data_IF_857411860883
#
_entry.id   IF_857411860883
#
_cell.length_a   1.000
_cell.length_b   1.000
_cell.length_c   1.000
_cell.angle_alpha   90.00
_cell.angle_beta   90.00
_cell.angle_gamma   90.00
#
_symmetry.space_group_name_H-M   'P 1'
#
loop_
_entity.id
_entity.type
_entity.pdbx_description
1 polymer ?
#
# COMPACT_ATOMS: atom_id res chain seq x y z
N UNK A 1 9.96 19.52 13.60
CA UNK A 1 10.18 17.78 13.17
C UNK A 1 8.85 17.34 13.89
N UNK A 2 7.95 16.74 13.42
CA UNK A 2 7.05 15.74 13.32
C UNK A 2 7.69 14.47 13.98
N UNK A 3 6.99 14.34 15.15
CA UNK A 3 7.60 12.66 15.38
C UNK A 3 6.53 11.48 14.48
N UNK A 4 7.38 10.90 13.93
CA UNK A 4 6.55 9.86 12.84
C UNK A 4 5.96 8.75 13.97
N UNK A 5 4.42 9.11 13.12
CA UNK A 5 3.06 8.62 13.95
C UNK A 5 3.83 6.72 14.04
N UNK A 6 3.29 5.86 15.01
CA UNK A 6 3.76 4.64 15.30
C UNK A 6 2.80 3.96 14.27
N UNK A 7 3.60 2.93 13.42
CA UNK A 7 2.78 1.97 12.66
C UNK A 7 3.29 0.53 12.95
N UNK A 8 2.19 -0.30 12.25
CA UNK A 8 3.36 -1.83 12.55
C UNK A 8 2.72 -2.65 10.82
N UNK A 9 3.78 -3.41 10.43
CA UNK A 9 3.65 -3.79 9.08
C UNK A 9 3.86 -5.67 9.13
N UNK A 10 2.91 -5.76 8.47
CA UNK A 10 3.47 -7.24 8.26
C UNK A 10 3.68 -7.85 6.97
N UNK A 11 4.64 -9.13 6.53
CA UNK A 11 4.31 -9.07 5.35
C UNK A 11 4.09 -10.81 5.47
N UNK A 12 3.56 -11.11 4.44
CA UNK A 12 2.39 -12.59 5.02
C UNK A 12 1.56 -12.73 6.34
N UNK A 13 0.05 -11.97 5.94
CA UNK A 13 -0.86 -12.35 6.72
C UNK A 13 -2.27 -12.99 5.36
N UNK A 14 -3.39 -13.30 5.88
CA UNK A 14 -4.73 -13.35 5.13
C UNK A 14 -5.49 -12.69 5.88
N UNK A 15 -6.08 -11.88 4.85
CA UNK A 15 -6.98 -10.51 4.96
C UNK A 15 -8.34 -11.55 6.09
N UNK A 16 -8.65 -10.70 7.11
CA UNK A 16 -10.13 -10.91 7.56
C UNK A 16 -11.16 -10.26 7.07
N UNK A 17 -12.05 -10.55 6.42
CA UNK A 17 -13.10 -9.93 5.87
C UNK A 17 -13.04 -10.43 3.99
N UNK A 18 -14.31 -9.50 3.66
CA UNK A 18 -14.37 -9.61 2.15
C UNK A 18 -13.79 -8.79 1.30
N UNK A 19 -12.40 -8.99 0.19
CA UNK A 19 -11.55 -8.32 -0.34
C UNK A 19 -12.49 -7.61 -1.12
N UNK A 20 -12.51 -6.13 -1.14
CA UNK A 20 -13.10 -5.50 -2.45
C UNK A 20 -13.22 -5.90 -3.63
N UNK A 21 -13.94 -5.57 -4.29
CA UNK A 21 -14.09 -5.79 -5.54
C UNK A 21 -14.06 -4.84 -6.58
N UNK A 22 -14.58 -3.40 -6.22
CA UNK A 22 -14.50 -2.54 -6.95
C UNK A 22 -13.43 -1.09 -6.63
N UNK A 23 -13.13 -0.39 -7.61
CA UNK A 23 -12.42 0.99 -7.25
C UNK A 23 -13.46 1.83 -6.47
N UNK A 24 -12.43 2.22 -5.01
CA UNK A 24 -13.40 3.88 -4.77
C UNK A 24 -12.47 4.82 -5.06
N UNK A 25 -11.12 4.75 -5.51
CA UNK A 25 -10.73 5.97 -6.02
C UNK A 25 -9.98 5.90 -6.98
N UNK A 26 -8.86 7.14 -7.71
CA UNK A 26 -8.82 7.05 -9.03
C UNK A 26 -7.23 8.21 -8.82
N UNK A 27 -6.09 7.18 -8.20
CA UNK A 27 -5.10 8.18 -8.34
C UNK A 27 -3.81 8.32 -10.16
N UNK A 28 -3.34 9.06 -10.10
CA UNK A 28 -2.68 9.06 -11.37
C UNK A 28 -1.03 9.04 -10.96
N UNK A 29 -0.61 8.64 -11.51
CA UNK A 29 0.66 8.54 -11.53
C UNK A 29 1.56 8.84 -13.07
N UNK A 30 2.44 9.17 -13.58
CA UNK A 30 3.34 8.85 -14.67
C UNK A 30 4.64 8.23 -14.40
N UNK A 31 4.45 7.63 -13.16
CA UNK A 31 5.40 6.61 -13.33
C UNK A 31 5.85 5.02 -12.96
N UNK A 32 3.81 4.58 -13.99
CA UNK A 32 3.78 3.45 -13.52
C UNK A 32 4.67 2.21 -14.96
N UNK A 33 5.07 1.48 -13.91
CA UNK A 33 5.91 0.65 -14.92
C UNK A 33 7.42 0.75 -14.39
N UNK A 34 7.87 2.17 -13.77
CA UNK A 34 9.14 2.22 -13.21
C UNK A 34 9.47 1.25 -11.50
N UNK A 35 10.74 1.50 -11.34
CA UNK A 35 11.22 0.86 -10.28
C UNK A 35 11.25 1.54 -8.86
N UNK A 36 10.93 3.03 -9.19
CA UNK A 36 10.54 4.18 -8.18
C UNK A 36 9.49 4.94 -8.90
N UNK A 37 8.86 5.32 -7.76
CA UNK A 37 7.51 6.37 -8.67
C UNK A 37 6.29 7.01 -7.91
N UNK A 38 5.77 7.32 -7.56
CA UNK A 38 4.60 8.13 -6.97
C UNK A 38 3.05 8.05 -7.60
N UNK A 39 1.86 8.29 -7.19
CA UNK A 39 0.71 8.08 -7.47
C UNK A 39 -0.09 8.73 -6.20
N UNK A 40 -0.79 9.78 -6.95
CA UNK A 40 -1.62 11.12 -5.79
C UNK A 40 -2.99 10.94 -6.77
N UNK A 41 -3.95 11.62 -5.63
CA UNK A 41 -5.35 11.25 -6.20
C UNK A 41 -6.35 11.90 -5.07
N UNK A 42 -7.35 11.40 -4.96
CA UNK A 42 -8.93 11.98 -3.97
C UNK A 42 -8.49 10.84 -2.83
N UNK A 43 -8.80 10.86 -1.98
CA UNK A 43 -8.10 9.97 -0.30
C UNK A 43 -9.14 8.74 -1.13
N UNK A 44 -8.33 7.44 -0.96
CA UNK A 44 -8.37 6.11 -0.77
C UNK A 44 -9.20 6.01 0.75
N UNK A 45 -10.49 6.35 1.30
CA UNK A 45 -11.32 6.39 2.23
C UNK A 45 -11.40 4.86 2.78
N UNK A 46 -11.24 4.52 4.06
CA UNK A 46 -11.35 3.01 4.75
C UNK A 46 -12.83 2.64 4.77
N UNK A 47 -12.62 1.13 4.01
CA UNK A 47 -13.72 0.59 3.41
C UNK A 47 -14.92 0.75 2.31
N UNK A 48 -14.11 2.03 1.01
CA UNK A 48 -14.79 2.19 0.32
C UNK A 48 -14.44 0.96 -0.91
N UNK A 49 -13.66 0.21 -0.35
CA UNK A 49 -12.82 0.07 -2.16
C UNK A 49 -11.68 -0.25 -2.53
N UNK A 50 -10.59 -0.48 -3.38
CA UNK A 50 -9.75 -0.68 -4.16
C UNK A 50 -9.05 0.93 -4.80
N UNK A 51 -7.80 1.09 -4.42
CA UNK A 51 -6.99 1.78 -5.23
C UNK A 51 -6.88 1.40 -6.88
N UNK A 52 -7.53 2.82 -7.46
CA UNK A 52 -6.85 2.42 -9.32
C UNK A 52 -6.07 3.32 -9.06
N UNK A 53 -5.02 2.95 -10.36
CA UNK A 53 -4.20 4.24 -10.42
C UNK A 53 -4.14 4.12 -12.35
N UNK A 54 -4.72 5.30 -12.69
CA UNK A 54 -4.54 5.94 -14.22
C UNK A 54 -5.76 4.38 -14.83
N UNK A 55 -6.78 4.37 -13.71
CA UNK A 55 -8.08 3.66 -14.17
C UNK A 55 -7.80 2.35 -13.79
N UNK A 56 -6.76 1.83 -13.52
CA UNK A 56 -6.82 0.19 -13.22
C UNK A 56 -6.58 -0.26 -11.67
N UNK A 57 -7.37 -1.09 -11.67
CA UNK A 57 -7.16 -1.93 -9.88
C UNK A 57 -6.04 -2.80 -9.88
N UNK A 58 -5.90 -3.77 -10.95
CA UNK A 58 -4.73 -4.31 -11.23
C UNK A 58 -3.77 -3.18 -11.41
N UNK A 59 -2.71 -2.98 -10.01
CA UNK A 59 -1.28 -2.71 -10.26
C UNK A 59 -0.10 -2.85 -10.79
N UNK A 60 0.05 -4.50 -11.03
CA UNK A 60 0.88 -5.53 -11.18
C UNK A 60 1.95 -4.86 -12.05
N UNK A 61 1.53 -4.02 -12.91
CA UNK A 61 1.98 -3.52 -14.55
C UNK A 61 2.45 -1.94 -13.91
N UNK A 62 1.86 -1.46 -12.92
CA UNK A 62 2.24 0.01 -12.77
C UNK A 62 2.86 0.22 -11.17
N UNK A 63 2.36 -0.59 -10.45
CA UNK A 63 3.78 -0.72 -9.08
C UNK A 63 4.33 -1.78 -9.19
N UNK A 64 5.89 -1.71 -9.64
CA UNK A 64 6.67 -2.78 -9.84
C UNK A 64 8.13 -1.92 -9.32
N UNK A 65 8.90 -3.17 -8.95
CA UNK A 65 10.24 -3.06 -8.39
C UNK A 65 11.09 -4.28 -9.41
N UNK A 66 12.39 -4.16 -9.14
CA UNK A 66 12.99 -4.88 -9.45
C UNK A 66 13.35 -6.49 -9.50
N UNK A 67 13.97 -7.42 -9.98
CA UNK A 67 13.81 -9.22 -9.34
C UNK A 67 11.99 -9.79 -9.77
N UNK A 68 11.04 -8.69 -10.22
CA UNK A 68 10.02 -9.62 -10.53
C UNK A 68 8.81 -8.82 -9.29
N UNK A 69 9.18 -7.97 -8.20
CA UNK A 69 8.70 -7.67 -7.62
C UNK A 69 7.54 -6.38 -7.62
N UNK A 70 5.95 -6.51 -7.54
CA UNK A 70 5.14 -5.84 -8.06
C UNK A 70 4.21 -5.90 -6.89
N UNK A 71 3.12 -5.07 -7.14
CA UNK A 71 1.86 -4.59 -6.27
C UNK A 71 0.49 -5.06 -7.15
N UNK A 72 -0.40 -5.74 -7.10
CA UNK A 72 -1.23 -6.10 -7.67
C UNK A 72 -2.60 -5.23 -7.13
N UNK A 73 -2.57 -4.99 -5.80
CA UNK A 73 -3.88 -4.62 -4.89
C UNK A 73 -3.90 -4.12 -3.80
N UNK A 74 -4.34 -2.98 -3.49
CA UNK A 74 -4.03 -1.69 -2.35
C UNK A 74 -5.72 -1.58 -2.05
N UNK A 75 -5.93 -1.45 -0.63
CA UNK A 75 -7.66 -1.16 0.32
C UNK A 75 -7.16 -0.48 1.72
N UNK A 76 -7.83 0.20 1.95
CA UNK A 76 -7.49 0.73 3.08
C UNK A 76 -8.90 0.26 3.73
N UNK A 77 -8.82 -0.30 5.51
CA UNK A 77 -10.37 -0.66 6.12
C UNK A 77 -10.09 -0.11 7.26
N UNK A 78 -11.11 -0.09 8.28
CA UNK A 78 -11.31 0.04 9.51
C UNK A 78 -10.82 -1.18 10.41
N UNK A 79 -9.97 -0.48 11.31
CA UNK A 79 -9.75 -1.95 12.41
C UNK A 79 -10.71 -1.92 13.60
N UNK A 80 -10.77 -3.26 14.23
CA UNK A 80 -11.63 -3.32 14.80
C UNK A 80 -11.77 -2.66 16.66
N UNK A 81 -12.78 -1.69 16.65
CA UNK A 81 -12.46 -0.55 17.94
C UNK A 81 -11.67 -0.93 19.09
N UNK A 82 -11.53 -2.23 19.34
CA UNK A 82 -10.35 -2.45 20.21
C UNK A 82 -8.81 -2.57 19.73
N UNK A 83 -8.58 -2.32 18.84
CA UNK A 83 -7.30 -2.74 18.06
C UNK A 83 -6.46 -1.74 18.26
N UNK A 84 -4.36 -1.90 18.66
CA UNK A 84 -3.86 -0.43 19.05
C UNK A 84 -3.75 0.63 17.79
N UNK A 85 -4.36 0.16 16.52
CA UNK A 85 -4.13 0.89 15.99
C UNK A 85 -5.81 0.99 14.83
N UNK A 86 -5.99 2.06 14.50
CA UNK A 86 -7.65 2.24 14.08
C UNK A 86 -7.79 1.67 12.68
N UNK A 87 -6.79 1.38 11.98
CA UNK A 87 -6.37 1.72 10.40
C UNK A 87 -5.76 0.91 9.79
N UNK A 88 -5.68 0.04 8.75
CA UNK A 88 -4.74 -0.94 8.28
C UNK A 88 -4.88 -1.05 6.58
N UNK A 89 -3.71 -0.08 6.22
CA UNK A 89 -3.66 -0.39 4.53
C UNK A 89 -3.26 -2.33 4.06
N UNK A 90 -4.33 -2.67 3.20
CA UNK A 90 -4.11 -4.24 2.76
C UNK A 90 -3.37 -4.04 1.47
N UNK A 91 -2.14 -4.86 1.47
CA UNK A 91 -1.62 -4.80 -0.15
C UNK A 91 -1.20 -6.66 -0.59
N UNK A 92 -1.70 -6.63 -1.85
CA UNK A 92 -1.56 -8.08 -2.40
C UNK A 92 -0.14 -7.74 -3.02
N UNK A 93 0.80 -8.64 -2.93
CA UNK A 93 2.09 -8.00 -4.26
C UNK A 93 3.14 -9.18 -3.40
N UNK A 94 4.59 -8.66 -4.45
CA UNK A 94 5.42 -9.68 -3.59
C UNK A 94 6.45 -8.46 -3.83
N UNK A 95 7.65 -9.06 -2.95
CA UNK A 95 8.74 -8.56 -3.26
C UNK A 95 9.75 -9.03 -3.88
N UNK A 96 11.06 -8.66 -4.15
CA UNK A 96 12.02 -9.42 -5.25
C UNK A 96 12.56 -10.93 -4.64
N UNK A 97 12.58 -11.66 -6.11
CA UNK A 97 13.09 -12.99 -5.66
C UNK A 97 14.72 -13.15 -6.38
N UNK A 98 15.38 -13.76 -5.80
CA UNK A 98 16.89 -13.87 -5.52
C UNK A 98 17.78 -13.46 -4.70
N UNK A 99 19.02 -14.09 -4.85
CA UNK A 99 20.02 -14.22 -3.53
C UNK A 99 20.68 -12.61 -3.88
N UNK A 100 20.44 -11.94 -2.96
CA UNK A 100 20.72 -10.18 -2.87
C UNK A 100 19.92 -9.55 -3.28
N UNK A 101 18.58 -9.85 -3.39
CA UNK A 101 17.65 -9.08 -4.28
C UNK A 101 17.30 -7.88 -2.50
N UNK A 102 17.02 -6.61 -2.90
CA UNK A 102 16.95 -5.71 -2.02
C UNK A 102 15.80 -5.54 -1.26
N UNK A 103 14.94 -4.60 -0.59
CA UNK A 103 13.69 -4.80 -0.52
C UNK A 103 12.74 -3.80 -0.81
N UNK A 104 11.75 -4.46 -1.67
CA UNK A 104 10.44 -3.22 -2.00
C UNK A 104 9.63 -2.60 -1.19
N UNK A 105 9.85 -1.47 -1.08
CA UNK A 105 9.35 -0.42 -0.18
C UNK A 105 8.05 0.14 -0.79
N UNK A 106 6.74 0.43 -0.09
CA UNK A 106 5.72 1.37 -0.29
C UNK A 106 5.49 2.33 0.72
N UNK A 107 5.27 3.76 0.81
CA UNK A 107 4.81 4.13 1.93
C UNK A 107 3.52 4.81 1.00
N UNK A 108 2.75 5.44 2.19
CA UNK A 108 1.60 5.51 1.87
C UNK A 108 1.24 7.12 2.78
N UNK A 109 0.85 7.96 2.43
CA UNK A 109 0.38 9.58 3.12
C UNK A 109 -0.81 9.74 2.85
N UNK A 110 -1.45 9.86 4.47
CA UNK A 110 -2.68 10.70 4.11
C UNK A 110 -3.05 11.44 4.71
N UNK A 111 -3.59 12.07 4.72
CA UNK A 111 -4.33 13.23 4.59
C UNK A 111 -3.98 14.75 5.82
N UNK A 112 -3.66 14.07 6.75
CA UNK A 112 -2.50 15.06 7.78
C UNK A 112 -1.31 14.92 7.66
N UNK A 113 -0.73 14.43 6.21
CA UNK A 113 0.51 14.30 5.65
C UNK A 113 1.57 13.24 6.27
N UNK A 114 0.97 12.67 7.39
CA UNK A 114 1.99 11.48 7.72
C UNK A 114 1.75 10.33 7.01
N UNK A 115 3.55 10.00 6.85
CA UNK A 115 3.81 9.02 6.11
C UNK A 115 3.77 7.13 6.95
N UNK A 116 3.57 6.31 5.95
CA UNK A 116 3.32 5.02 6.74
C UNK A 116 3.98 3.93 5.56
N UNK A 117 5.18 3.33 6.58
CA UNK A 117 5.96 2.58 5.54
C UNK A 117 5.84 0.95 5.76
N UNK A 118 5.92 -0.05 4.66
CA UNK A 118 5.50 -1.11 4.46
C UNK A 118 6.78 -1.79 3.18
N UNK A 119 7.22 -2.82 3.63
CA UNK A 119 8.70 -3.47 3.23
C UNK A 119 8.15 -4.77 3.29
N UNK A 120 7.64 -4.88 2.03
CA UNK A 120 7.67 -6.23 0.87
C UNK A 120 8.83 -7.46 0.71
N UNK A 121 9.13 -7.98 1.30
CA UNK A 121 10.34 -9.08 1.02
C UNK A 121 10.34 -10.46 0.71
N UNK A 122 8.98 -10.66 0.95
CA UNK A 122 8.70 -12.28 0.57
C UNK A 122 8.14 -12.21 -1.19
N UNK A 123 9.22 -13.00 -1.64
CA UNK A 123 9.08 -13.33 -2.99
C UNK A 123 8.07 -13.93 -3.44
N UNK A 124 7.11 -14.57 -3.02
CA UNK A 124 5.85 -15.38 -3.42
C UNK A 124 4.62 -14.26 -3.22
N UNK A 125 3.82 -14.19 -3.94
CA UNK A 125 2.42 -13.42 -3.89
C UNK A 125 1.70 -13.54 -2.46
N UNK A 126 1.82 -12.45 -1.81
CA UNK A 126 1.22 -12.32 -0.51
C UNK A 126 0.22 -11.15 -0.01
N UNK A 127 -0.81 -11.23 1.07
CA UNK A 127 -1.07 -10.28 1.36
C UNK A 127 0.13 -9.83 2.47
N UNK A 128 -0.42 -8.55 2.40
CA UNK A 128 1.31 -7.60 3.46
C UNK A 128 -0.02 -6.44 3.72
N UNK A 129 0.23 -5.57 5.20
CA UNK A 129 -0.19 -4.52 6.14
C UNK A 129 0.30 -3.68 6.46
N UNK A 130 0.04 -2.43 6.19
CA UNK A 130 0.47 -1.66 7.18
C UNK A 130 -0.54 -0.81 8.22
N UNK A 131 -0.39 -1.08 9.52
CA UNK A 131 -1.58 -0.34 10.80
C UNK A 131 -0.91 0.63 11.07
N UNK A 132 -2.45 1.98 11.10
CA UNK A 132 -1.72 3.08 11.71
C UNK A 132 -2.79 4.15 12.47
N UNK A 133 -2.89 4.72 12.92
CA UNK A 133 -3.36 6.07 13.61
C UNK A 133 -3.18 6.92 12.86
N UNK A 134 -4.25 7.58 12.52
CA UNK A 134 -4.35 9.10 12.08
C UNK A 134 -6.14 9.86 12.29
N UNK A 135 -6.08 11.49 12.38
CA UNK A 135 -7.31 11.96 12.66
C UNK A 135 -7.84 12.20 11.06
N UNK A 136 -7.12 11.98 10.57
CA UNK A 136 -7.63 12.03 8.63
C UNK A 136 -6.82 10.65 7.84
N UNK A 137 -7.86 9.38 8.16
CA UNK A 137 -7.05 8.59 7.48
C UNK A 137 -6.61 7.90 5.89
N UNK A 138 -7.22 8.69 5.46
CA UNK A 138 -7.79 8.70 3.90
C UNK A 138 -6.16 8.55 3.64
N UNK A 139 -5.99 8.07 2.33
CA UNK A 139 -4.40 7.90 1.82
C UNK A 139 -4.44 8.69 0.19
N UNK A 140 -3.95 9.88 0.62
CA UNK A 140 -3.76 10.70 -1.06
C UNK A 140 -2.36 9.96 -1.68
N UNK A 141 -1.62 9.52 -0.99
CA UNK A 141 -0.41 9.62 -1.81
C UNK A 141 0.46 8.18 -1.62
N UNK A 142 0.31 7.30 -2.65
CA UNK A 142 1.66 6.25 -2.78
C UNK A 142 2.95 6.40 -3.83
N UNK A 143 3.67 6.30 -2.54
CA UNK A 143 5.01 6.61 -3.41
C UNK A 143 5.87 5.10 -3.09
N UNK A 144 6.38 4.43 -4.22
CA UNK A 144 7.25 3.05 -3.79
C UNK A 144 8.98 3.18 -4.55
N UNK A 145 9.55 2.49 -3.85
CA UNK A 145 11.12 2.35 -4.24
C UNK A 145 10.94 1.04 -4.21
N UNK A 146 11.86 0.25 -5.53
CA UNK A 146 12.20 -0.92 -5.84
C UNK A 146 13.45 -1.37 -6.20
N UNK A 147 14.36 0.05 -6.20
CA UNK A 147 15.76 -0.03 -6.51
C UNK A 147 17.25 -1.13 -5.51
#
# INVERSE_FOLDING_TARGET
>A
MQQARKYVSSDNYVPEGEIPQNAATNFTSPDCGSYQGTASGPPLMAGQGLLAINGNTDLSSCIVGKDGANVSSIYLVNMPRFSFYQYQVNVYGQGPSGAGSWYFYLYFTDQTGDTYKLKLFRSEPAWHYVQFNSDAPGIVQVTWDGA
#
